data_IF_226115654110
#
_entry.id   IF_226115654110
#
_cell.length_a   1.000
_cell.length_b   1.000
_cell.length_c   1.000
_cell.angle_alpha   90.00
_cell.angle_beta   90.00
_cell.angle_gamma   90.00
#
_symmetry.space_group_name_H-M   'P 1'
#
loop_
_entity.id
_entity.type
_entity.pdbx_description
1 polymer ?
#
# COMPACT_ATOMS: atom_id res chain seq x y z
N UNK A 1 31.52 19.57 -59.91
CA UNK A 1 31.13 18.67 -59.42
C UNK A 1 31.27 18.81 -57.99
N UNK A 2 30.42 19.14 -56.90
CA UNK A 2 30.67 18.79 -55.97
C UNK A 2 29.31 19.03 -54.73
N UNK A 3 28.17 18.40 -54.59
CA UNK A 3 26.66 18.31 -53.98
C UNK A 3 27.07 18.76 -52.61
N UNK A 4 26.04 19.55 -52.37
CA UNK A 4 25.42 19.82 -51.31
C UNK A 4 24.82 18.36 -50.28
N UNK A 5 25.56 18.20 -49.29
CA UNK A 5 24.98 17.38 -48.39
C UNK A 5 24.33 17.95 -47.05
N UNK A 6 23.02 18.32 -47.67
CA UNK A 6 22.09 18.24 -46.18
C UNK A 6 21.42 16.85 -45.89
N UNK A 7 22.14 16.25 -44.76
CA UNK A 7 21.30 15.03 -44.21
C UNK A 7 21.43 14.76 -42.36
N UNK A 8 20.40 15.41 -41.79
CA UNK A 8 20.09 14.50 -40.42
C UNK A 8 20.96 14.80 -39.12
N UNK A 9 20.20 15.98 -38.75
CA UNK A 9 20.27 16.52 -37.28
C UNK A 9 19.27 15.79 -36.59
N UNK A 10 19.97 14.37 -36.21
CA UNK A 10 19.49 13.36 -34.71
C UNK A 10 18.78 14.25 -33.43
N UNK A 11 17.94 14.54 -34.09
CA UNK A 11 16.79 15.26 -32.70
C UNK A 11 16.68 14.26 -31.47
N UNK A 12 17.33 14.17 -30.77
CA UNK A 12 17.11 13.14 -29.72
C UNK A 12 15.99 13.33 -28.89
N UNK A 13 15.31 12.49 -29.34
CA UNK A 13 13.34 12.69 -28.87
C UNK A 13 13.90 11.91 -27.15
N UNK A 14 13.33 12.46 -26.02
CA UNK A 14 13.24 12.06 -25.11
C UNK A 14 12.23 10.50 -25.02
N UNK A 15 12.42 9.48 -25.40
CA UNK A 15 12.12 8.19 -25.60
C UNK A 15 11.48 8.23 -24.01
N UNK A 16 10.19 8.73 -23.97
CA UNK A 16 8.45 8.56 -22.91
C UNK A 16 8.62 7.21 -23.21
N UNK A 17 9.36 6.14 -22.28
CA UNK A 17 8.96 4.95 -22.46
C UNK A 17 7.58 4.67 -22.21
N UNK A 18 6.57 4.20 -22.58
CA UNK A 18 5.36 3.79 -22.14
C UNK A 18 5.55 3.16 -20.72
N UNK A 19 4.81 3.34 -19.48
CA UNK A 19 5.00 3.06 -18.16
C UNK A 19 4.85 1.20 -19.00
N UNK A 20 5.39 0.64 -19.39
CA UNK A 20 5.09 -1.00 -19.42
C UNK A 20 4.86 -1.26 -17.82
N UNK A 21 3.42 -1.32 -17.03
CA UNK A 21 3.49 -2.01 -16.55
C UNK A 21 3.75 -3.67 -16.77
N UNK A 22 5.24 -3.69 -15.89
CA UNK A 22 5.56 -4.76 -15.74
C UNK A 22 4.55 -5.98 -14.49
N UNK A 23 4.23 -7.03 -15.72
CA UNK A 23 3.27 -8.36 -15.23
C UNK A 23 3.36 -8.01 -13.67
N UNK A 24 2.31 -7.54 -12.74
CA UNK A 24 2.02 -7.20 -11.71
C UNK A 24 2.90 -7.89 -10.68
N UNK A 25 3.97 -7.87 -10.61
CA UNK A 25 5.03 -9.17 -9.92
C UNK A 25 5.09 -8.23 -8.31
N UNK A 26 4.67 -9.03 -7.31
CA UNK A 26 4.53 -8.35 -6.08
C UNK A 26 6.04 -8.14 -5.48
N UNK A 27 6.25 -6.81 -5.26
CA UNK A 27 7.50 -6.44 -4.70
C UNK A 27 7.62 -7.12 -3.47
N UNK A 28 9.51 -7.59 -3.97
CA UNK A 28 10.15 -8.54 -2.64
C UNK A 28 10.52 -7.80 -1.32
N UNK A 29 11.21 -6.52 -1.63
CA UNK A 29 11.97 -5.39 -0.69
C UNK A 29 10.75 -4.85 -0.29
N UNK A 30 10.87 -4.14 1.43
CA UNK A 30 10.34 -3.02 1.93
C UNK A 30 10.02 -1.73 1.27
N UNK A 31 11.16 -1.55 0.60
CA UNK A 31 11.71 -0.77 -0.11
C UNK A 31 10.98 -0.07 -1.65
N UNK A 32 10.56 -1.28 -2.23
CA UNK A 32 9.70 -1.32 -3.36
C UNK A 32 8.22 -1.72 -2.89
N UNK A 33 8.10 -2.11 -1.79
CA UNK A 33 6.68 -2.48 -1.40
C UNK A 33 5.60 -0.99 -1.10
N UNK A 34 6.67 -0.13 -0.33
CA UNK A 34 5.75 0.98 0.39
C UNK A 34 5.52 1.31 -1.09
N UNK A 35 6.27 2.03 -2.02
CA UNK A 35 5.84 2.72 -3.29
C UNK A 35 4.60 2.32 -4.18
N UNK A 36 4.87 0.55 -4.56
CA UNK A 36 3.88 -0.03 -4.79
C UNK A 36 2.36 -0.23 -3.67
N UNK A 37 1.71 0.05 -2.82
CA UNK A 37 1.22 0.10 -2.10
C UNK A 37 0.90 1.78 -1.93
N UNK A 38 1.60 2.62 -2.58
CA UNK A 38 1.17 4.17 -2.63
C UNK A 38 0.27 3.92 -3.94
N UNK A 39 0.96 3.47 -5.21
CA UNK A 39 0.25 3.32 -7.12
C UNK A 39 -1.20 2.59 -6.55
N UNK A 40 -1.19 2.00 -5.60
CA UNK A 40 -2.43 1.16 -5.44
C UNK A 40 -3.80 1.70 -5.47
N UNK A 41 -3.30 3.19 -4.50
CA UNK A 41 -4.26 3.55 -3.69
C UNK A 41 -5.11 4.67 -4.97
N UNK A 42 -6.44 4.11 -4.71
CA UNK A 42 -7.45 4.65 -5.87
C UNK A 42 -7.20 6.48 -5.37
N UNK A 43 -7.73 7.06 -6.39
CA UNK A 43 -8.44 8.67 -6.43
C UNK A 43 -9.17 8.78 -5.20
N UNK A 44 -9.85 7.88 -4.66
CA UNK A 44 -10.68 7.97 -3.75
C UNK A 44 -10.52 8.16 -2.27
N UNK A 45 -8.60 7.76 -2.31
CA UNK A 45 -7.89 7.25 -0.90
C UNK A 45 -8.05 6.09 -0.63
N UNK A 46 -9.00 4.75 -1.31
CA UNK A 46 -8.97 3.57 -0.96
C UNK A 46 -8.03 2.18 -2.01
N UNK A 47 -8.06 1.45 -1.16
CA UNK A 47 -7.30 0.13 -1.38
C UNK A 47 -8.43 -1.15 -2.14
N UNK A 48 -8.40 -1.43 -3.55
CA UNK A 48 -9.00 -2.84 -3.69
C UNK A 48 -7.38 -3.29 -3.72
N UNK A 49 -7.48 -4.96 -3.31
CA UNK A 49 -6.69 -6.28 -3.28
C UNK A 49 -7.17 -7.06 -3.12
N UNK A 50 -6.89 -7.89 -4.14
CA UNK A 50 -6.98 -9.18 -4.17
C UNK A 50 -6.87 -10.13 -2.66
N UNK A 51 -7.48 -11.39 -2.84
CA UNK A 51 -7.03 -12.37 -1.42
C UNK A 51 -5.52 -12.57 -1.66
N UNK A 52 -5.01 -12.67 -2.68
CA UNK A 52 -3.87 -13.08 -3.10
C UNK A 52 -2.91 -11.81 -2.61
N UNK A 53 -3.03 -10.73 -3.37
CA UNK A 53 -1.89 -9.41 -2.53
C UNK A 53 -2.04 -9.53 -1.63
N UNK A 54 -3.38 -9.55 -0.21
CA UNK A 54 -3.40 -9.46 1.04
C UNK A 54 -2.89 -10.29 1.86
N UNK A 55 -2.47 -11.90 1.37
CA UNK A 55 -1.98 -13.16 1.80
C UNK A 55 -0.40 -12.28 1.21
N UNK A 56 -0.49 -11.93 0.52
CA UNK A 56 1.31 -11.95 0.55
C UNK A 56 2.02 -10.24 1.30
N UNK A 57 1.10 -9.50 1.38
CA UNK A 57 1.37 -8.19 2.52
C UNK A 57 1.06 -8.39 4.07
N UNK A 58 0.36 -9.42 4.40
CA UNK A 58 -0.41 -10.00 5.14
C UNK A 58 0.11 -11.33 5.98
N UNK A 59 0.78 -11.84 4.98
CA UNK A 59 1.25 -13.60 5.39
C UNK A 59 -0.29 -14.47 5.66
N UNK A 60 -1.76 -13.82 5.85
CA UNK A 60 -2.70 -14.38 5.85
C UNK A 60 -3.58 -14.28 4.78
N UNK A 61 -5.10 -14.97 4.63
CA UNK A 61 -5.46 -14.57 3.61
C UNK A 61 -6.61 -13.74 4.26
N UNK A 62 -7.62 -13.02 3.26
CA UNK A 62 -8.45 -12.13 3.76
C UNK A 62 -9.78 -12.47 4.40
N UNK A 63 -9.70 -13.37 4.41
CA UNK A 63 -10.95 -14.64 5.32
C UNK A 63 -10.46 -15.06 6.78
N UNK A 64 -9.14 -15.01 7.08
CA UNK A 64 -8.68 -14.64 8.25
C UNK A 64 -8.79 -13.58 9.62
N UNK A 65 -9.13 -12.34 8.52
CA UNK A 65 -9.32 -11.26 9.10
C UNK A 65 -10.98 -11.68 9.61
N UNK A 66 -11.45 -11.03 10.50
CA UNK A 66 -12.43 -11.22 11.29
C UNK A 66 -13.25 -9.69 10.69
N UNK A 67 -13.72 -9.55 9.86
CA UNK A 67 -15.21 -8.36 9.22
C UNK A 67 -16.12 -9.29 9.74
N UNK A 68 -16.69 -8.09 11.05
CA UNK A 68 -17.81 -8.01 11.09
C UNK A 68 -18.70 -8.67 9.90
N UNK A 69 -19.66 -9.59 9.76
CA UNK A 69 -20.18 -10.16 8.26
C UNK A 69 -21.08 -9.21 7.34
N UNK A 70 -21.01 -7.54 7.48
CA UNK A 70 -21.48 -7.03 6.50
C UNK A 70 -20.45 -5.88 6.38
N UNK A 71 -19.12 -5.97 6.45
CA UNK A 71 -18.20 -4.81 6.88
C UNK A 71 -17.92 -5.13 5.15
N UNK A 72 -17.81 -4.20 4.40
CA UNK A 72 -17.26 -4.10 2.93
C UNK A 72 -15.47 -4.72 2.56
N UNK A 73 -15.47 -5.07 1.37
CA UNK A 73 -14.37 -6.28 1.33
C UNK A 73 -13.18 -4.90 1.36
N UNK A 74 -13.34 -3.76 0.52
CA UNK A 74 -13.02 -2.91 0.15
C UNK A 74 -12.47 -1.83 1.63
N UNK A 75 -13.33 -1.72 2.14
CA UNK A 75 -13.18 -1.04 3.85
C UNK A 75 -12.21 -1.76 4.79
N UNK A 76 -12.03 -3.43 4.93
CA UNK A 76 -11.12 -4.08 5.59
C UNK A 76 -9.88 -4.16 4.37
N UNK A 77 -9.37 -4.29 3.25
CA UNK A 77 -8.65 -4.33 2.44
C UNK A 77 -7.75 -3.03 2.64
N UNK A 78 -8.63 -1.62 2.65
CA UNK A 78 -8.11 -0.02 3.06
C UNK A 78 -7.26 -0.56 4.34
N UNK A 79 -8.40 -0.73 5.77
CA UNK A 79 -7.76 -1.01 6.97
C UNK A 79 -6.60 -1.43 7.25
N UNK A 80 -6.35 -2.66 6.35
CA UNK A 80 -5.53 -4.02 6.43
C UNK A 80 -3.99 -3.07 6.28
N UNK A 81 -3.86 -2.13 4.41
CA UNK A 81 -2.71 -1.54 3.98
C UNK A 81 -2.68 -0.62 4.78
N UNK A 82 -3.27 0.30 5.63
CA UNK A 82 -2.99 0.99 6.26
C UNK A 82 -2.51 0.70 7.85
N UNK A 83 -3.29 -0.23 8.24
CA UNK A 83 -2.77 -1.23 9.57
C UNK A 83 -1.15 -1.45 8.96
N UNK A 84 -1.00 -1.91 8.02
CA UNK A 84 0.66 -2.65 7.72
C UNK A 84 1.29 -1.65 7.80
N UNK A 85 1.06 -0.16 6.68
CA UNK A 85 1.79 0.55 6.80
C UNK A 85 2.17 1.26 7.86
N UNK A 86 1.68 1.24 8.82
CA UNK A 86 1.64 2.00 10.15
C UNK A 86 2.29 1.23 10.96
N UNK A 87 2.31 0.01 11.28
CA UNK A 87 2.91 -0.94 12.02
C UNK A 87 4.49 -1.68 11.36
N UNK A 88 4.54 -1.76 10.16
CA UNK A 88 5.78 -3.09 8.95
C UNK A 88 6.49 -1.80 8.99
N UNK A 89 5.97 -0.58 8.03
CA UNK A 89 6.57 0.09 7.21
C UNK A 89 6.91 1.40 8.33
N UNK A 90 6.94 1.91 9.82
CA UNK A 90 7.33 2.87 10.37
C UNK A 90 8.65 3.92 9.75
N UNK A 91 9.30 3.18 9.43
CA UNK A 91 10.77 3.68 8.82
C UNK A 91 10.41 4.39 7.75
N UNK A 92 9.21 4.04 6.45
CA UNK A 92 9.18 4.89 5.71
C UNK A 92 8.03 6.14 5.35
N UNK A 93 7.50 6.37 6.62
CA UNK A 93 6.50 7.05 7.25
C UNK A 93 6.31 8.45 6.39
N UNK A 94 7.62 8.97 5.70
CA UNK A 94 7.46 10.00 5.30
C UNK A 94 7.23 9.95 3.55
N UNK A 95 6.82 8.97 3.21
CA UNK A 95 6.34 8.57 1.86
C UNK A 95 5.05 8.54 2.21
N UNK A 96 4.55 7.40 2.64
CA UNK A 96 3.17 7.19 3.01
C UNK A 96 2.24 7.85 3.74
N UNK A 97 2.45 9.02 4.78
CA UNK A 97 1.77 10.07 5.43
C UNK A 97 0.34 10.33 4.88
N UNK A 98 0.76 10.91 3.83
CA UNK A 98 -0.14 11.78 3.40
C UNK A 98 -1.28 11.03 2.79
N UNK A 99 -0.74 9.72 2.08
CA UNK A 99 -1.32 8.70 1.26
C UNK A 99 -2.61 8.09 2.77
N UNK A 100 -1.85 7.25 3.78
CA UNK A 100 -3.13 6.89 4.73
C UNK A 100 -3.39 8.31 5.28
N UNK A 101 -3.01 9.05 5.58
CA UNK A 101 -4.32 10.34 6.05
C UNK A 101 -5.33 10.56 5.28
N UNK A 102 -5.21 10.44 4.00
CA UNK A 102 -6.45 10.54 2.59
C UNK A 102 -7.56 9.03 3.06
N UNK A 103 -6.60 8.22 3.07
CA UNK A 103 -7.84 6.71 3.46
C UNK A 103 -7.99 6.97 4.40
N UNK A 104 -7.61 7.12 5.76
CA UNK A 104 -8.36 7.23 7.04
C UNK A 104 -9.53 7.88 6.47
N UNK A 105 -9.23 9.65 6.50
CA UNK A 105 -10.65 10.01 6.08
C UNK A 105 -11.68 9.73 5.10
N UNK A 106 -10.97 8.77 4.51
CA UNK A 106 -12.63 8.61 3.47
C UNK A 106 -12.97 7.37 4.21
N UNK A 107 -12.05 6.29 5.19
CA UNK A 107 -13.28 5.32 5.80
C UNK A 107 -13.91 5.90 6.63
N UNK A 108 -13.33 6.94 7.29
CA UNK A 108 -14.16 7.56 8.48
C UNK A 108 -15.27 7.99 7.97
N UNK A 109 -15.69 8.86 6.87
CA UNK A 109 -17.05 9.08 5.68
C UNK A 109 -17.82 8.07 5.89
N UNK A 110 -16.83 6.62 5.48
CA UNK A 110 -17.81 5.48 5.36
C UNK A 110 -18.20 4.73 6.43
N UNK A 111 -17.90 4.85 7.38
CA UNK A 111 -18.15 4.17 8.55
C UNK A 111 -19.20 5.19 9.29
N UNK A 112 -19.02 6.41 9.37
CA UNK A 112 -19.66 7.35 9.81
C UNK A 112 -19.36 7.30 11.88
N UNK A 113 -18.24 6.40 11.80
CA UNK A 113 -17.84 7.08 13.22
C UNK A 113 -16.04 6.38 13.06
N UNK A 114 -15.76 7.22 13.79
CA UNK A 114 -13.86 7.16 14.08
C UNK A 114 -13.85 6.23 14.79
N UNK A 115 -14.23 5.60 16.07
CA UNK A 115 -14.27 4.70 17.04
C UNK A 115 -14.08 3.23 16.31
N UNK A 116 -15.22 3.20 15.13
CA UNK A 116 -15.64 1.98 14.18
C UNK A 116 -13.72 1.56 13.77
N UNK A 117 -13.23 2.72 13.05
CA UNK A 117 -12.15 2.89 12.15
C UNK A 117 -11.18 2.28 13.58
N UNK A 118 -10.63 2.53 14.07
CA UNK A 118 -9.64 2.20 15.51
C UNK A 118 -10.07 0.86 15.48
N UNK A 119 -11.37 0.34 15.85
CA UNK A 119 -11.33 -0.81 16.27
C UNK A 119 -11.44 -1.94 15.29
N UNK A 120 -11.59 -1.77 13.74
CA UNK A 120 -11.29 -2.37 12.81
C UNK A 120 -9.76 -2.36 12.46
N UNK A 121 -8.81 -1.53 12.54
CA UNK A 121 -7.31 -1.56 12.98
C UNK A 121 -7.17 -2.38 13.94
N UNK A 122 -7.27 -2.05 14.60
CA UNK A 122 -7.27 -2.75 16.39
C UNK A 122 -7.47 -4.08 16.41
N UNK A 123 -8.95 -4.94 15.71
CA UNK A 123 -9.02 -6.15 15.52
C UNK A 123 -8.23 -6.82 14.74
N UNK A 124 -8.10 -6.11 13.37
CA UNK A 124 -7.15 -6.60 12.26
C UNK A 124 -5.65 -6.03 12.78
N UNK A 125 -5.53 -5.88 13.80
CA UNK A 125 -3.87 -5.63 13.91
C UNK A 125 -3.51 -7.05 13.93
N UNK A 126 -2.22 -6.55 12.71
CA UNK A 126 -1.58 -8.09 12.26
C UNK A 126 -0.66 -8.62 13.41
N UNK A 127 -0.58 -7.76 14.11
CA UNK A 127 0.66 -7.47 15.17
C UNK A 127 0.41 -8.45 16.60
N UNK A 128 -0.80 -9.35 16.79
CA UNK A 128 -0.97 -10.53 17.82
C UNK A 128 0.37 -11.31 17.70
N UNK A 129 1.64 -11.18 17.22
CA UNK A 129 2.75 -12.30 17.35
C UNK A 129 3.86 -11.20 16.80
N UNK A 130 4.41 -10.34 16.78
CA UNK A 130 5.49 -9.37 16.76
C UNK A 130 5.64 -8.00 17.15
N UNK A 131 6.50 -8.11 18.61
CA UNK A 131 7.12 -7.15 19.56
C UNK A 131 6.36 -6.64 20.94
N UNK A 132 5.60 -7.74 21.51
CA UNK A 132 5.10 -7.22 23.11
C UNK A 132 6.38 -8.15 24.02
N UNK A 133 6.62 -9.21 23.39
CA UNK A 133 7.85 -10.41 23.83
C UNK A 133 9.22 -10.17 24.21
N UNK A 134 10.09 -9.44 22.99
CA UNK A 134 11.13 -8.82 23.17
C UNK A 134 11.35 -7.68 23.38
N UNK A 135 10.76 -7.10 24.23
CA UNK A 135 10.84 -5.72 25.00
C UNK A 135 10.69 -5.95 26.58
N UNK A 136 10.26 -7.01 27.29
CA UNK A 136 10.48 -7.55 28.61
C UNK A 136 11.72 -8.84 28.39
N UNK A 137 12.17 -8.77 27.81
CA UNK A 137 13.62 -9.76 27.84
C UNK A 137 14.80 -9.06 28.00
N UNK A 138 14.61 -7.31 27.73
CA UNK A 138 15.72 -6.74 27.84
C UNK A 138 15.84 -5.57 28.98
N UNK A 139 15.24 -6.07 30.00
CA UNK A 139 14.70 -5.51 30.70
C UNK A 139 14.77 -6.17 32.69
N UNK A 140 14.94 -7.22 32.31
CA UNK A 140 14.75 -8.68 33.30
C UNK A 140 16.48 -8.92 33.67
#
# INVERSE_FOLDING_TARGET
MASISDDDEAGDKPSFLPFVRKKDTWPSSDQDIVPHLINLQKFDGLWILSDEEIQKLCKKPLSSFHPDTSTDPIVLTSALVIAVLETKFVLFKPMWSFIVNKGRKRLTELLGDTQKLEQLMESENVSNSIQLTEINDLFS
#
